data_IF_795563245568
#
_entry.id   IF_795563245568
#
_cell.length_a   1.000
_cell.length_b   1.000
_cell.length_c   1.000
_cell.angle_alpha   90.00
_cell.angle_beta   90.00
_cell.angle_gamma   90.00
#
_symmetry.space_group_name_H-M   'P 1'
#
loop_
_entity.id
_entity.type
_entity.pdbx_description
1 polymer ?
#
# COMPACT_ATOMS: atom_id res chain seq x y z
N UNK A 1 -24.06 16.55 -35.05
CA UNK A 1 -25.27 15.75 -35.42
C UNK A 1 -25.12 14.62 -34.01
N UNK A 2 -26.02 14.87 -33.64
CA UNK A 2 -26.30 13.92 -32.33
C UNK A 2 -27.12 13.18 -31.87
N UNK A 3 -26.65 11.69 -31.79
CA UNK A 3 -27.04 10.32 -31.97
C UNK A 3 -27.36 10.06 -29.88
N UNK A 4 -28.67 9.90 -29.92
CA UNK A 4 -28.92 10.07 -29.09
C UNK A 4 -29.08 7.75 -29.26
N UNK A 5 -28.96 7.40 -28.14
CA UNK A 5 -29.54 5.88 -27.42
C UNK A 5 -30.12 5.85 -26.27
N UNK A 6 -31.77 5.46 -26.72
CA UNK A 6 -32.22 4.93 -25.32
C UNK A 6 -32.71 3.56 -25.37
N UNK A 7 -32.44 2.79 -23.90
CA UNK A 7 -32.69 1.58 -23.55
C UNK A 7 -32.59 0.58 -23.84
N UNK A 8 -32.04 -0.64 -21.95
CA UNK A 8 -33.03 -1.34 -22.03
C UNK A 8 -32.75 -1.71 -20.24
N UNK A 9 -33.92 -1.59 -19.39
CA UNK A 9 -34.57 -2.63 -18.99
C UNK A 9 -33.53 -3.38 -17.97
N UNK A 10 -33.98 -2.86 -16.30
CA UNK A 10 -34.16 -4.37 -15.27
C UNK A 10 -35.15 -3.92 -14.40
N UNK A 11 -36.47 -4.72 -14.70
CA UNK A 11 -37.10 -4.55 -13.41
C UNK A 11 -36.89 -5.55 -11.95
N UNK A 12 -36.44 -4.58 -10.63
CA UNK A 12 -36.38 -6.11 -9.85
C UNK A 12 -37.58 -6.02 -8.72
N UNK A 13 -37.79 -7.09 -8.55
CA UNK A 13 -39.31 -7.55 -8.22
C UNK A 13 -39.17 -7.26 -6.37
N UNK A 14 -40.79 -7.08 -6.65
CA UNK A 14 -41.48 -6.85 -5.34
C UNK A 14 -41.04 -7.76 -4.14
N UNK A 15 -40.67 -7.11 -2.63
CA UNK A 15 -41.37 -7.89 -1.12
C UNK A 15 -41.16 -6.68 -0.54
N UNK A 16 -42.37 -6.76 -0.26
CA UNK A 16 -43.30 -6.05 1.22
C UNK A 16 -43.57 -6.88 2.15
N UNK A 17 -42.59 -7.24 3.15
CA UNK A 17 -42.82 -7.59 4.30
C UNK A 17 -43.17 -6.74 5.30
N UNK A 18 -44.88 -6.30 5.95
CA UNK A 18 -44.78 -5.67 6.88
C UNK A 18 -44.60 -6.74 8.70
N UNK A 19 -44.17 -5.72 9.31
CA UNK A 19 -43.62 -6.23 10.81
C UNK A 19 -44.11 -5.09 11.87
N UNK A 20 -45.46 -4.92 11.87
CA UNK A 20 -46.14 -3.55 12.75
C UNK A 20 -45.86 -4.49 14.33
N UNK A 21 -44.83 -4.08 15.30
CA UNK A 21 -45.50 -4.42 16.28
C UNK A 21 -44.79 -2.83 17.59
N UNK A 22 -45.72 -2.25 18.01
CA UNK A 22 -45.53 -1.15 18.58
C UNK A 22 -45.05 -1.52 20.36
N UNK A 23 -43.80 -1.19 20.51
CA UNK A 23 -43.17 -1.57 21.89
C UNK A 23 -43.21 -0.61 22.57
N UNK A 24 -43.77 -0.27 23.68
CA UNK A 24 -43.48 1.14 24.62
C UNK A 24 -42.30 1.69 24.63
N UNK A 25 -42.25 2.86 24.73
CA UNK A 25 -40.90 4.13 25.41
C UNK A 25 -40.18 3.36 26.16
N UNK A 26 -39.11 3.12 26.63
CA UNK A 26 -37.78 3.31 27.11
C UNK A 26 -36.48 3.95 26.56
N UNK A 27 -36.36 5.40 26.40
CA UNK A 27 -35.57 5.87 26.84
C UNK A 27 -34.01 5.60 27.75
N UNK A 28 -33.20 5.11 27.10
CA UNK A 28 -31.81 5.69 27.52
C UNK A 28 -30.94 4.72 26.64
N UNK A 29 -30.10 5.49 25.85
CA UNK A 29 -29.21 5.21 24.77
C UNK A 29 -27.95 4.46 25.65
N UNK A 30 -28.02 2.90 25.23
CA UNK A 30 -26.73 2.31 25.08
C UNK A 30 -26.14 2.34 23.37
N UNK A 31 -25.56 3.08 22.95
CA UNK A 31 -24.65 3.64 22.01
C UNK A 31 -24.06 2.22 21.77
N UNK A 32 -24.50 0.80 21.21
CA UNK A 32 -23.54 -0.17 20.75
C UNK A 32 -22.47 0.14 19.75
N UNK A 33 -21.48 0.66 20.59
CA UNK A 33 -20.43 1.10 19.60
C UNK A 33 -20.12 -0.05 18.18
N UNK A 34 -20.16 0.02 17.22
CA UNK A 34 -20.21 -0.50 15.71
C UNK A 34 -18.66 -0.43 16.15
N UNK A 35 -18.30 -1.66 16.23
CA UNK A 35 -16.51 -1.41 15.94
C UNK A 35 -16.70 -1.79 14.32
N UNK A 36 -16.62 -0.76 14.00
CA UNK A 36 -16.15 -0.56 12.27
C UNK A 36 -14.56 -0.84 12.47
N UNK A 37 -13.86 -2.28 12.62
CA UNK A 37 -12.59 -2.57 12.35
C UNK A 37 -12.62 -1.90 10.86
N UNK A 38 -11.73 -0.72 11.03
CA UNK A 38 -10.78 -0.51 9.77
C UNK A 38 -10.23 -1.53 8.95
N UNK A 39 -10.59 -1.75 7.39
CA UNK A 39 -9.64 -2.60 7.30
C UNK A 39 -7.86 -2.28 7.03
N UNK A 40 -7.43 -3.63 7.17
CA UNK A 40 -6.13 -3.02 7.45
C UNK A 40 -5.63 -2.61 6.21
N UNK A 41 -4.99 -1.84 6.13
CA UNK A 41 -4.08 -1.15 4.90
C UNK A 41 -3.02 -1.99 4.27
N UNK A 42 -2.87 -2.49 3.69
CA UNK A 42 -1.89 -3.45 2.96
C UNK A 42 -0.80 -2.14 2.51
N UNK A 43 0.50 -1.89 3.14
CA UNK A 43 1.51 -1.15 2.35
C UNK A 43 1.56 -1.88 1.46
N UNK A 44 1.84 -0.98 0.05
CA UNK A 44 2.35 -2.11 -1.24
C UNK A 44 3.75 -2.10 -0.95
N UNK A 45 4.50 -3.18 -1.62
CA UNK A 45 5.60 -3.06 -1.69
C UNK A 45 6.43 -3.36 -2.83
N UNK A 46 7.63 -2.19 -3.35
CA UNK A 46 7.79 -2.81 -4.88
C UNK A 46 9.62 -3.38 -4.79
N UNK A 47 9.71 -4.17 -5.94
CA UNK A 47 10.84 -4.77 -5.32
C UNK A 47 11.95 -4.65 -7.19
N UNK A 48 12.90 -4.08 -7.13
CA UNK A 48 13.40 -3.52 -7.90
C UNK A 48 14.91 -4.61 -7.80
N UNK A 49 15.96 -3.76 -8.96
CA UNK A 49 17.48 -4.32 -8.70
C UNK A 49 18.57 -3.03 -8.46
N UNK A 50 19.95 -3.01 -8.01
CA UNK A 50 20.38 -1.96 -8.12
C UNK A 50 21.61 -2.21 -8.06
N UNK A 51 22.34 -0.87 -8.31
CA UNK A 51 23.99 -0.59 -7.16
C UNK A 51 23.81 -0.05 -6.02
N UNK A 52 24.64 -0.44 -4.52
CA UNK A 52 25.14 0.31 -4.13
C UNK A 52 25.56 1.69 -3.73
N UNK A 53 25.38 2.64 -3.84
CA UNK A 53 26.23 3.61 -4.25
C UNK A 53 27.03 4.55 -3.01
N UNK A 54 26.29 4.42 -1.75
CA UNK A 54 26.51 5.36 -0.80
C UNK A 54 26.02 4.17 0.86
N UNK A 55 26.21 4.07 1.73
CA UNK A 55 25.90 3.37 3.31
C UNK A 55 25.91 4.69 4.08
N UNK A 56 24.93 5.00 4.75
CA UNK A 56 24.33 5.91 5.88
C UNK A 56 24.03 5.22 7.18
N UNK A 57 24.37 6.03 8.37
CA UNK A 57 23.50 5.14 9.42
C UNK A 57 22.08 5.08 9.81
N UNK A 58 21.41 5.81 8.50
CA UNK A 58 19.54 5.70 8.56
C UNK A 58 18.90 5.64 7.25
N UNK A 59 20.09 5.56 5.99
CA UNK A 59 19.81 5.30 4.98
C UNK A 59 20.80 4.80 3.81
N UNK A 60 20.31 4.36 2.88
CA UNK A 60 21.54 3.66 1.72
C UNK A 60 20.93 4.27 0.43
N UNK A 61 21.85 4.88 -0.32
CA UNK A 61 21.69 5.27 -2.00
C UNK A 61 21.86 4.61 -2.05
N UNK A 62 20.94 3.85 -3.43
CA UNK A 62 21.30 3.01 -4.19
C UNK A 62 20.66 3.63 -6.14
N UNK A 63 21.37 3.32 -7.05
CA UNK A 63 21.33 2.97 -8.52
C UNK A 63 20.38 2.05 -8.74
N UNK A 64 19.14 2.54 -8.92
CA UNK A 64 18.22 1.50 -9.27
C UNK A 64 17.45 1.79 -10.50
N UNK A 65 17.28 0.21 -10.84
CA UNK A 65 16.62 -0.22 -11.90
C UNK A 65 15.19 0.89 -11.87
N UNK A 66 14.85 0.19 -13.38
CA UNK A 66 12.94 1.14 -13.68
C UNK A 66 12.13 0.58 -12.62
N UNK A 67 11.29 1.13 -11.99
CA UNK A 67 10.11 0.60 -11.38
C UNK A 67 8.98 0.85 -12.30
N UNK A 68 8.46 -0.07 -12.55
CA UNK A 68 7.63 0.32 -13.79
C UNK A 68 6.06 0.03 -12.71
N UNK A 69 5.72 -0.26 -12.07
CA UNK A 69 4.75 0.10 -11.39
C UNK A 69 4.48 1.49 -10.29
N UNK A 70 5.76 2.23 -10.52
CA UNK A 70 6.24 3.48 -9.71
C UNK A 70 5.95 4.47 -11.07
N UNK A 71 5.97 4.37 -12.54
CA UNK A 71 6.63 4.58 -13.68
C UNK A 71 8.12 5.26 -13.55
N UNK A 72 8.91 4.92 -12.41
CA UNK A 72 10.06 5.34 -12.03
C UNK A 72 10.96 5.23 -13.28
N UNK A 73 11.72 5.59 -13.81
CA UNK A 73 13.46 5.37 -14.73
C UNK A 73 14.11 5.61 -13.61
N UNK A 74 14.92 4.07 -14.83
CA UNK A 74 16.58 4.35 -13.65
C UNK A 74 17.02 5.42 -13.06
N UNK A 75 17.23 5.23 -11.78
CA UNK A 75 17.77 6.54 -11.25
C UNK A 75 19.00 6.39 -9.48
N UNK A 76 19.48 7.04 -9.30
CA UNK A 76 19.98 7.15 -8.14
C UNK A 76 19.12 8.36 -7.10
N UNK A 77 18.68 7.40 -5.96
CA UNK A 77 18.13 7.75 -5.08
C UNK A 77 18.48 7.33 -3.53
N UNK A 78 18.12 8.15 -2.34
CA UNK A 78 18.23 7.02 -1.14
C UNK A 78 17.17 6.65 -0.36
N UNK A 79 17.35 5.35 0.20
CA UNK A 79 16.42 4.63 1.16
C UNK A 79 16.54 4.45 2.14
N UNK A 80 15.31 4.86 2.92
CA UNK A 80 15.33 4.80 4.43
C UNK A 80 15.91 3.64 5.08
N UNK A 81 16.66 3.24 5.92
CA UNK A 81 16.68 2.04 6.44
C UNK A 81 15.68 1.77 7.34
N UNK A 82 15.39 0.72 8.09
CA UNK A 82 14.48 0.04 8.78
C UNK A 82 14.79 0.02 10.49
N UNK A 83 14.15 0.02 11.11
CA UNK A 83 14.82 -0.28 12.67
C UNK A 83 16.61 -0.58 12.70
N UNK A 84 17.39 -0.07 13.30
CA UNK A 84 18.54 -0.29 13.56
C UNK A 84 18.87 -2.00 13.58
N UNK A 85 19.30 -2.51 12.76
CA UNK A 85 19.71 -3.60 12.99
C UNK A 85 19.36 -5.07 12.59
N UNK A 86 17.96 -4.46 11.29
CA UNK A 86 17.58 -5.05 10.83
C UNK A 86 17.64 -6.06 9.38
N UNK A 87 19.17 -4.70 9.04
CA UNK A 87 19.59 -4.58 7.51
C UNK A 87 20.99 -4.95 7.97
N UNK A 88 21.88 -5.47 7.40
CA UNK A 88 23.36 -5.17 7.50
C UNK A 88 24.00 -4.58 6.21
N UNK A 89 24.92 -3.69 6.27
CA UNK A 89 25.24 -2.87 5.22
C UNK A 89 26.02 -3.62 4.69
N UNK A 90 25.90 -3.25 3.31
CA UNK A 90 26.64 -3.62 2.05
C UNK A 90 27.78 -3.01 1.38
N UNK A 91 28.68 -3.74 1.17
CA UNK A 91 30.13 -3.10 0.59
C UNK A 91 29.42 -2.22 -0.48
N UNK A 92 30.36 -0.75 -1.11
CA UNK A 92 29.74 0.55 -2.27
C UNK A 92 29.69 -0.65 -3.64
N UNK A 93 29.29 -0.63 -4.68
CA UNK A 93 29.51 -1.39 -5.51
C UNK A 93 28.71 -2.40 -5.69
N UNK A 94 28.19 -2.92 -4.82
CA UNK A 94 27.47 -4.42 -4.57
C UNK A 94 26.05 -3.98 -5.33
N UNK A 95 25.93 -5.04 -6.58
CA UNK A 95 24.83 -5.48 -6.93
C UNK A 95 23.72 -6.19 -5.97
N UNK A 96 22.47 -5.60 -6.34
CA UNK A 96 21.48 -6.20 -5.27
C UNK A 96 20.20 -6.36 -6.31
N UNK A 97 19.58 -7.39 -5.57
CA UNK A 97 17.97 -7.19 -5.29
C UNK A 97 17.42 -6.82 -4.52
N UNK A 98 16.77 -5.86 -4.48
CA UNK A 98 16.09 -5.51 -2.52
C UNK A 98 14.12 -4.70 -3.08
N UNK A 99 13.54 -4.91 -1.63
CA UNK A 99 12.27 -4.39 -1.87
C UNK A 99 12.00 -3.04 -1.08
N UNK A 100 11.28 -2.67 -1.09
CA UNK A 100 11.06 -1.35 0.03
C UNK A 100 9.24 -0.99 0.13
N UNK A 101 8.68 -0.35 0.53
CA UNK A 101 7.50 0.15 0.71
C UNK A 101 7.38 1.73 0.76
N UNK A 102 6.10 2.12 0.37
CA UNK A 102 5.93 3.55 0.66
C UNK A 102 5.26 4.12 1.84
N UNK A 103 5.29 5.24 2.85
CA UNK A 103 4.38 5.66 3.60
C UNK A 103 5.12 7.27 3.56
N UNK A 104 4.32 8.17 4.56
CA UNK A 104 4.21 9.33 4.64
C UNK A 104 5.99 9.52 5.50
N UNK A 105 6.51 8.82 5.77
CA UNK A 105 7.96 9.11 5.56
C UNK A 105 8.81 9.05 4.84
N UNK A 106 8.32 8.66 3.38
CA UNK A 106 9.13 8.32 2.29
C UNK A 106 9.09 6.79 1.96
N UNK A 107 10.53 6.57 1.31
CA UNK A 107 10.54 5.14 0.76
C UNK A 107 11.38 4.37 1.83
N UNK A 108 10.75 3.26 2.32
CA UNK A 108 11.77 2.40 2.82
C UNK A 108 12.30 1.32 2.90
N UNK A 109 13.29 0.66 2.54
CA UNK A 109 13.94 -0.51 2.46
C UNK A 109 13.01 -1.68 3.72
N UNK A 110 12.62 -2.53 2.95
CA UNK A 110 12.11 -3.97 3.56
C UNK A 110 12.94 -4.77 3.53
N UNK A 111 13.88 -5.33 1.92
CA UNK A 111 14.94 -6.05 2.29
C UNK A 111 15.96 -5.77 1.03
N UNK A 112 17.54 -6.44 0.97
CA UNK A 112 18.32 -6.23 0.03
C UNK A 112 18.84 -7.39 0.61
N UNK A 113 19.39 -7.87 -0.61
CA UNK A 113 20.15 -9.23 -0.71
C UNK A 113 21.27 -8.88 -2.23
N UNK A 114 22.49 -9.08 -1.95
CA UNK A 114 23.63 -9.44 -3.26
C UNK A 114 23.37 -9.97 -4.31
N UNK A 115 23.54 -9.76 -4.94
CA UNK A 115 22.74 -10.76 -6.33
C UNK A 115 24.51 -11.33 -6.69
N UNK A 116 23.97 -12.78 -6.88
CA UNK A 116 25.28 -13.56 -6.98
C UNK A 116 25.80 -13.72 -8.24
N UNK A 117 27.02 -13.65 -8.29
CA UNK A 117 27.92 -13.64 -9.49
C UNK A 117 26.77 -14.68 -10.93
#
# INVERSE_FOLDING_TARGET
>A
MRTTYMALISSLIFSVSSSIFPVWANDHQHHAMMSTTPPAATTAVYQTTGIVKQWDTNSVTLSHAPVAELKWPAMTMAFTLPSRGEITPLPVNTPVTFSFSQNDSGYILTAITPQQP
#
